data_IF_105489398784
#
_entry.id   IF_105489398784
#
_cell.length_a   1.000
_cell.length_b   1.000
_cell.length_c   1.000
_cell.angle_alpha   90.00
_cell.angle_beta   90.00
_cell.angle_gamma   90.00
#
_symmetry.space_group_name_H-M   'P 1'
#
loop_
_entity.id
_entity.type
_entity.pdbx_description
1 polymer ?
#
# COMPACT_ATOMS: atom_id res chain seq x y z
N UNK A 1 6.76 -5.60 -3.59
CA UNK A 1 5.40 -6.39 -2.80
C UNK A 1 3.90 -5.22 -3.08
N UNK A 2 2.88 -5.95 -4.20
CA UNK A 2 1.87 -5.98 -4.90
C UNK A 2 0.91 -5.62 -4.28
N UNK A 3 0.14 -4.40 -4.04
CA UNK A 3 -1.17 -4.59 -3.21
C UNK A 3 -2.31 -3.75 -4.48
N UNK A 4 -3.34 -5.06 -4.55
CA UNK A 4 -4.49 -4.63 -5.85
C UNK A 4 -5.68 -4.59 -5.22
N UNK A 5 -6.61 -4.18 -5.75
CA UNK A 5 -8.24 -3.84 -5.34
C UNK A 5 -8.76 -4.85 -6.36
N UNK A 6 -9.32 -6.34 -5.09
CA UNK A 6 -9.91 -6.91 -5.90
C UNK A 6 -11.61 -6.62 -6.40
N UNK A 7 -11.83 -6.45 -4.81
CA UNK A 7 -13.76 -5.47 -5.34
C UNK A 7 -13.79 -4.45 -4.05
N UNK A 8 -14.35 -3.32 -4.53
CA UNK A 8 -14.64 -1.91 -3.86
C UNK A 8 -16.19 -1.24 -4.70
N UNK A 9 -16.86 -0.58 -3.86
CA UNK A 9 -17.98 0.07 -4.31
C UNK A 9 -17.58 1.32 -3.58
N UNK A 10 -17.43 2.45 -4.35
CA UNK A 10 -17.20 2.86 -5.66
C UNK A 10 -15.05 1.85 -5.93
N UNK A 11 -15.59 1.46 -7.39
CA UNK A 11 -14.14 1.05 -7.78
C UNK A 11 -13.28 1.31 -7.60
N UNK A 12 -13.11 2.76 -8.15
CA UNK A 12 -12.49 3.60 -8.86
C UNK A 12 -11.61 4.29 -7.56
N UNK A 13 -10.19 3.74 -7.25
CA UNK A 13 -9.03 4.40 -6.69
C UNK A 13 -8.94 5.56 -6.87
N UNK A 14 -9.03 6.22 -5.71
CA UNK A 14 -8.31 7.69 -5.64
C UNK A 14 -6.98 7.71 -5.03
N UNK A 15 -6.49 7.15 -4.39
CA UNK A 15 -4.75 7.41 -3.58
C UNK A 15 -4.51 6.13 -2.52
N UNK A 16 -3.37 5.81 -2.04
CA UNK A 16 -2.64 4.77 -1.25
C UNK A 16 -1.42 5.40 -0.62
N UNK A 17 -1.41 4.78 0.80
CA UNK A 17 -0.11 4.67 0.97
C UNK A 17 0.41 3.59 1.33
N UNK A 18 1.81 3.79 1.70
CA UNK A 18 2.30 2.67 2.06
C UNK A 18 3.80 3.05 3.69
N UNK A 19 3.36 2.14 4.64
CA UNK A 19 3.48 2.48 5.76
C UNK A 19 4.77 1.14 5.97
N UNK A 20 5.51 1.56 7.34
CA UNK A 20 6.91 0.22 7.38
C UNK A 20 6.54 0.68 9.16
N UNK A 21 5.44 -0.50 9.91
CA UNK A 21 5.34 -0.13 11.09
C UNK A 21 4.20 1.44 10.88
N UNK A 22 4.74 2.34 11.84
CA UNK A 22 3.74 3.56 11.80
C UNK A 22 4.57 4.63 11.13
N UNK A 23 5.73 4.74 10.19
CA UNK A 23 6.30 5.52 9.47
C UNK A 23 6.02 5.16 8.04
N UNK A 24 5.58 6.66 7.26
CA UNK A 24 5.15 6.51 6.02
C UNK A 24 6.12 6.56 4.94
N UNK A 25 6.14 5.73 4.13
CA UNK A 25 7.24 5.35 3.03
C UNK A 25 6.74 6.00 2.10
N UNK A 26 5.68 6.09 1.31
CA UNK A 26 5.21 6.68 -0.31
C UNK A 26 3.73 6.67 -0.27
N UNK A 27 3.26 8.05 -0.58
CA UNK A 27 1.81 7.87 -0.77
C UNK A 27 1.76 9.24 -2.15
N UNK A 28 0.54 8.86 -2.83
CA UNK A 28 0.06 9.53 -4.06
C UNK A 28 -1.03 8.85 -4.59
N UNK A 29 -1.43 9.38 -5.73
CA UNK A 29 -2.63 9.47 -6.31
C UNK A 29 -2.89 7.93 -6.87
N UNK A 30 -3.78 6.83 -7.53
CA UNK A 30 -3.24 6.05 -7.98
C UNK A 30 -4.53 6.57 -9.56
N UNK A 31 -3.52 6.22 -10.53
CA UNK A 31 -3.34 6.81 -11.83
C UNK A 31 -4.25 5.95 -12.74
N UNK A 32 -4.28 4.77 -12.54
CA UNK A 32 -5.20 3.68 -13.30
C UNK A 32 -5.30 2.17 -13.21
N UNK A 33 -4.65 1.64 -12.56
CA UNK A 33 -4.41 -0.03 -12.35
C UNK A 33 -5.06 -0.48 -11.01
N UNK A 34 -5.53 -0.10 -10.37
CA UNK A 34 -6.33 -0.09 -8.84
C UNK A 34 -5.64 -0.83 -8.04
N UNK A 35 -4.25 -0.64 -8.56
CA UNK A 35 -2.99 -1.42 -7.68
C UNK A 35 -1.73 -0.12 -7.44
N UNK A 36 -1.17 -0.79 -6.23
CA UNK A 36 0.63 0.32 -6.19
C UNK A 36 1.36 -1.06 -5.60
N UNK A 37 2.79 -0.63 -6.24
CA UNK A 37 3.74 -1.42 -5.92
C UNK A 37 4.68 -0.67 -4.97
N UNK A 38 5.45 -1.28 -4.13
CA UNK A 38 6.76 -0.82 -3.34
C UNK A 38 7.20 -1.67 -3.26
N UNK A 39 8.69 -1.53 -3.61
CA UNK A 39 10.34 -2.25 -3.85
C UNK A 39 10.70 -1.74 -2.52
N UNK A 40 11.29 -2.47 -1.89
CA UNK A 40 12.47 -2.82 -0.96
C UNK A 40 13.94 -2.80 -1.56
N UNK A 41 14.46 -1.50 -1.75
CA UNK A 41 15.65 -1.93 -2.82
C UNK A 41 17.03 -2.31 -1.84
N UNK A 42 16.94 -2.43 -0.34
CA UNK A 42 18.05 -2.42 0.14
C UNK A 42 17.69 -3.18 1.66
N UNK A 43 17.43 -4.41 2.42
CA UNK A 43 16.98 -5.05 2.96
C UNK A 43 18.20 -5.42 4.16
N UNK A 44 17.81 -4.20 5.31
CA UNK A 44 19.10 -4.38 6.35
C UNK A 44 17.70 -4.05 8.39
N UNK A 45 18.30 -4.40 8.96
CA UNK A 45 17.77 -4.44 10.44
C UNK A 45 16.66 -3.37 10.19
N UNK A 46 16.32 -2.20 9.60
CA UNK A 46 15.58 -1.11 9.90
C UNK A 46 14.59 -1.52 8.78
N UNK A 47 14.70 -2.05 8.03
CA UNK A 47 13.44 -2.58 6.67
C UNK A 47 12.98 -4.14 7.46
N UNK A 48 13.16 -4.18 8.29
CA UNK A 48 12.48 -5.47 8.72
C UNK A 48 10.89 -5.12 9.04
N UNK A 49 10.22 -5.86 9.48
CA UNK A 49 8.67 -5.53 10.42
C UNK A 49 7.79 -5.58 8.99
N UNK A 50 6.43 -5.00 9.45
CA UNK A 50 5.36 -5.18 8.88
C UNK A 50 5.21 -3.52 7.85
N UNK A 51 5.05 -4.22 6.23
CA UNK A 51 4.47 -3.54 5.20
C UNK A 51 3.05 -3.02 4.99
N UNK A 52 2.78 -1.91 5.52
CA UNK A 52 1.42 -2.27 5.17
C UNK A 52 0.83 -1.37 4.02
N UNK A 53 -0.44 -1.31 2.67
CA UNK A 53 -0.30 -0.26 2.13
C UNK A 53 -2.09 -0.61 2.13
N UNK A 54 -2.51 0.69 2.44
CA UNK A 54 -3.99 1.50 2.23
C UNK A 54 -4.16 2.13 1.05
N UNK A 55 -5.21 1.45 0.47
CA UNK A 55 -5.68 1.75 -0.97
C UNK A 55 -7.20 2.26 -0.70
N UNK A 56 -7.52 3.23 -1.28
CA UNK A 56 -8.40 4.35 -0.63
C UNK A 56 -9.20 4.57 -1.59
N UNK A 57 -10.69 4.55 -1.74
CA UNK A 57 -11.45 5.20 -2.37
C UNK A 57 -12.64 6.24 -1.88
N UNK A 58 -13.80 6.92 -1.97
CA UNK A 58 -14.38 7.90 -1.44
C UNK A 58 -14.84 7.07 -0.39
N UNK A 59 -15.49 5.97 -0.29
CA UNK A 59 -16.05 4.95 0.79
C UNK A 59 -15.13 5.00 1.94
N UNK A 60 -13.93 4.26 1.59
CA UNK A 60 -12.81 3.84 2.92
C UNK A 60 -11.60 3.27 2.30
N UNK A 61 -10.66 2.68 2.79
CA UNK A 61 -9.48 2.13 3.00
C UNK A 61 -9.30 0.86 2.88
N UNK A 62 -9.16 0.35 1.71
CA UNK A 62 -8.52 -1.37 2.17
C UNK A 62 -7.28 -1.57 2.26
N UNK A 63 -6.53 -2.64 3.12
CA UNK A 63 -5.56 -2.61 3.25
C UNK A 63 -4.66 -4.26 3.16
N UNK A 64 -3.52 -4.21 2.33
CA UNK A 64 -2.61 -4.99 1.96
C UNK A 64 -1.48 -5.26 3.52
N UNK A 65 -1.32 -6.47 3.77
CA UNK A 65 -0.06 -6.80 5.07
C UNK A 65 1.02 -7.25 4.68
N UNK A 66 2.03 -7.05 4.54
CA UNK A 66 3.96 -7.89 4.23
C UNK A 66 4.34 -8.05 5.42
N UNK A 67 4.82 -9.27 5.99
CA UNK A 67 5.57 -9.16 7.14
C UNK A 67 7.24 -9.56 6.82
N UNK A 68 8.01 -8.60 6.90
CA UNK A 68 9.27 -9.07 6.44
C UNK A 68 10.30 -9.39 7.34
N UNK A 69 11.36 -10.02 7.28
CA UNK A 69 11.95 -10.21 8.48
C UNK A 69 13.58 -10.76 7.61
#
# INVERSE_FOLDING_TARGET
MNCRVLRAHPHRVLKYEWRLGNRLLNAGLVDSRDESEYTVRNLNREGYGEYSCDIINEAGAGRCSFLVT
#
